data_IF_091437067946
#
_entry.id   IF_091437067946
#
_cell.length_a   1.000
_cell.length_b   1.000
_cell.length_c   1.000
_cell.angle_alpha   90.00
_cell.angle_beta   90.00
_cell.angle_gamma   90.00
#
_symmetry.space_group_name_H-M   'P 1'
#
loop_
_entity.id
_entity.type
_entity.pdbx_description
1 polymer ?
#
# COMPACT_ATOMS: atom_id res chain seq x y z
N UNK A 1 -1.84 -53.19 2.18
CA UNK A 1 -3.16 -52.94 3.15
C UNK A 1 -3.15 -51.09 2.94
N UNK A 2 -4.28 -50.55 2.41
CA UNK A 2 -4.54 -49.43 2.10
C UNK A 2 -5.66 -49.04 3.28
N UNK A 3 -5.05 -48.10 3.69
CA UNK A 3 -6.05 -46.69 4.61
C UNK A 3 -6.84 -46.16 4.04
N UNK A 4 -8.38 -46.17 3.80
CA UNK A 4 -9.24 -45.64 4.16
C UNK A 4 -9.36 -44.28 4.63
N UNK A 5 -9.70 -43.09 3.76
CA UNK A 5 -9.87 -41.63 4.24
C UNK A 5 -11.04 -41.79 4.98
N UNK A 6 -11.20 -40.82 6.30
CA UNK A 6 -12.23 -41.13 6.85
C UNK A 6 -12.99 -39.97 6.67
N UNK A 7 -12.65 -39.30 5.61
CA UNK A 7 -13.82 -37.84 5.53
C UNK A 7 -14.91 -38.13 4.35
N UNK A 8 -14.21 -39.44 4.07
CA UNK A 8 -16.20 -39.63 2.94
C UNK A 8 -17.24 -40.10 3.68
N UNK A 9 -17.32 -40.27 4.96
CA UNK A 9 -17.89 -41.02 5.57
C UNK A 9 -19.11 -39.64 5.95
N UNK A 10 -18.97 -38.43 6.00
CA UNK A 10 -19.36 -37.56 6.48
C UNK A 10 -20.35 -36.82 5.60
N UNK A 11 -19.52 -36.41 4.44
CA UNK A 11 -20.17 -36.49 2.97
C UNK A 11 -22.03 -36.75 2.59
N UNK A 12 -22.01 -38.01 2.72
CA UNK A 12 -23.06 -38.45 2.72
C UNK A 12 -24.73 -38.38 3.20
N UNK A 13 -24.05 -37.89 4.71
CA UNK A 13 -25.01 -37.69 5.74
C UNK A 13 -25.92 -36.04 5.98
N UNK A 14 -25.27 -35.15 5.27
CA UNK A 14 -25.73 -33.64 5.35
C UNK A 14 -26.80 -33.51 3.70
N UNK A 15 -26.85 -34.75 2.94
CA UNK A 15 -27.51 -34.50 1.54
C UNK A 15 -29.14 -35.18 2.28
N UNK A 16 -29.09 -35.59 3.37
CA UNK A 16 -30.54 -36.32 3.27
C UNK A 16 -31.71 -35.80 4.53
N UNK A 17 -31.39 -34.83 5.17
CA UNK A 17 -32.01 -33.88 5.53
C UNK A 17 -32.36 -32.58 5.24
N UNK A 18 -31.76 -31.95 4.15
CA UNK A 18 -32.12 -30.51 3.21
C UNK A 18 -33.23 -31.05 2.69
N UNK A 19 -33.78 -31.95 2.28
CA UNK A 19 -34.87 -32.29 1.11
C UNK A 19 -36.58 -32.46 1.91
N UNK A 20 -36.47 -32.73 3.03
CA UNK A 20 -37.62 -32.65 4.24
C UNK A 20 -38.35 -31.10 4.23
N UNK A 21 -37.89 -30.33 4.32
CA UNK A 21 -38.16 -28.88 4.88
C UNK A 21 -38.80 -27.79 3.42
N UNK A 22 -38.88 -28.19 2.66
CA UNK A 22 -39.76 -27.17 1.64
C UNK A 22 -40.81 -27.03 1.12
N UNK A 23 -41.47 -28.47 1.59
CA UNK A 23 -42.74 -28.57 1.31
C UNK A 23 -44.23 -28.30 2.16
N UNK A 24 -43.95 -27.59 3.12
CA UNK A 24 -45.08 -27.41 3.64
C UNK A 24 -45.75 -25.44 4.08
N UNK A 25 -45.60 -25.04 3.05
CA UNK A 25 -46.31 -23.33 3.04
C UNK A 25 -46.63 -23.27 2.14
N UNK A 26 -48.25 -23.53 1.91
CA UNK A 26 -48.99 -23.38 0.59
C UNK A 26 -50.25 -23.60 1.07
N UNK A 27 -50.76 -22.69 1.91
CA UNK A 27 -52.23 -22.15 2.37
C UNK A 27 -52.48 -20.90 2.99
N UNK A 28 -53.44 -19.74 2.53
CA UNK A 28 -53.78 -18.84 3.56
C UNK A 28 -53.55 -17.56 3.15
N UNK A 29 -54.59 -17.02 2.76
CA UNK A 29 -55.42 -16.05 2.78
C UNK A 29 -54.79 -14.55 2.44
N UNK A 30 -55.34 -13.88 1.71
CA UNK A 30 -56.14 -12.46 1.07
C UNK A 30 -56.67 -11.80 1.54
N UNK A 31 -56.16 -10.97 2.63
CA UNK A 31 -56.95 -9.72 2.94
C UNK A 31 -56.03 -8.46 2.85
N UNK A 32 -56.84 -7.40 2.35
CA UNK A 32 -56.31 -6.02 1.81
C UNK A 32 -56.26 -5.34 2.70
N UNK A 33 -55.36 -4.24 2.80
CA UNK A 33 -55.49 -3.08 3.43
C UNK A 33 -54.37 -2.49 4.71
N UNK A 34 -53.88 -1.63 3.88
CA UNK A 34 -53.12 0.07 4.73
C UNK A 34 -51.45 0.40 4.14
N UNK A 35 -51.55 1.44 3.56
CA UNK A 35 -50.76 2.07 3.53
C UNK A 35 -49.79 2.45 5.00
N UNK A 36 -48.53 1.70 5.04
CA UNK A 36 -47.59 2.46 6.38
C UNK A 36 -46.20 2.19 5.24
N UNK A 37 -45.79 3.47 5.16
CA UNK A 37 -44.85 3.43 4.76
C UNK A 37 -43.51 3.33 5.64
N UNK A 38 -42.88 2.02 5.24
CA UNK A 38 -41.85 1.34 6.23
C UNK A 38 -40.33 2.10 5.64
N UNK A 39 -40.09 2.73 6.38
CA UNK A 39 -38.48 3.37 5.83
C UNK A 39 -37.60 3.07 6.87
N UNK A 40 -37.32 1.78 5.78
CA UNK A 40 -36.10 1.19 5.78
C UNK A 40 -34.88 2.21 5.76
N UNK A 41 -34.32 2.25 7.15
CA UNK A 41 -33.37 2.70 7.21
C UNK A 41 -32.27 1.89 6.99
N UNK A 42 -32.07 1.77 6.04
CA UNK A 42 -30.54 1.33 5.21
C UNK A 42 -29.09 2.49 6.34
N UNK A 43 -28.82 1.54 7.18
CA UNK A 43 -27.49 2.15 8.15
C UNK A 43 -26.64 1.33 7.09
N UNK A 44 -25.99 2.49 6.17
CA UNK A 44 -25.36 2.79 5.19
C UNK A 44 -23.85 2.61 6.34
N UNK A 45 -23.37 1.49 6.39
CA UNK A 45 -21.97 0.92 6.90
C UNK A 45 -20.87 2.01 5.90
N UNK A 46 -20.43 3.44 6.53
CA UNK A 46 -19.90 4.07 5.63
C UNK A 46 -18.64 2.97 5.52
N UNK A 47 -18.59 3.01 4.12
CA UNK A 47 -16.93 1.85 3.60
C UNK A 47 -15.96 2.87 3.45
N UNK A 48 -15.20 2.65 4.40
CA UNK A 48 -14.11 3.58 4.32
C UNK A 48 -13.79 2.95 3.41
N UNK A 49 -13.66 3.90 2.15
CA UNK A 49 -12.52 3.81 1.10
C UNK A 49 -11.49 4.55 0.89
N UNK A 50 -10.57 3.58 0.45
CA UNK A 50 -9.08 4.43 0.92
C UNK A 50 -9.06 5.11 -0.47
N UNK A 51 -8.56 6.70 -0.24
CA UNK A 51 -8.42 7.08 -1.33
C UNK A 51 -7.34 6.74 -2.77
N UNK A 52 -7.99 6.74 -3.80
CA UNK A 52 -7.21 6.87 -4.97
C UNK A 52 -5.92 7.10 -5.65
N UNK A 53 -4.80 6.71 -5.87
CA UNK A 53 -4.01 7.46 -5.83
C UNK A 53 -4.28 8.63 -7.08
N UNK A 54 -3.62 9.91 -6.79
CA UNK A 54 -3.50 10.95 -7.96
C UNK A 54 -2.67 11.07 -8.88
N UNK A 55 -2.94 12.07 -9.80
CA UNK A 55 -2.27 12.56 -10.38
C UNK A 55 -1.19 13.81 -10.24
N UNK A 56 0.04 13.23 -10.51
CA UNK A 56 1.41 14.12 -10.02
C UNK A 56 1.64 15.14 -10.98
N UNK A 57 1.16 16.24 -11.29
CA UNK A 57 1.28 17.42 -12.04
C UNK A 57 3.03 17.48 -11.98
N UNK A 58 3.04 17.72 -13.70
CA UNK A 58 5.09 18.06 -14.10
C UNK A 58 5.59 18.90 -13.20
N UNK A 59 4.65 19.83 -12.66
CA UNK A 59 5.31 21.32 -12.13
C UNK A 59 5.07 20.79 -10.49
N UNK A 60 4.73 20.16 -10.33
CA UNK A 60 4.51 19.46 -8.65
C UNK A 60 6.01 19.24 -7.88
N UNK A 61 6.26 19.58 -7.17
CA UNK A 61 7.37 19.73 -6.40
C UNK A 61 7.35 18.24 -5.32
N UNK A 62 8.76 17.49 -4.90
CA UNK A 62 8.61 16.87 -4.12
C UNK A 62 8.37 17.66 -2.69
N UNK A 63 7.98 16.80 -1.69
CA UNK A 63 7.29 17.57 -0.22
C UNK A 63 8.39 17.51 0.60
N UNK A 64 10.11 16.49 0.42
CA UNK A 64 11.12 16.86 1.44
C UNK A 64 11.77 17.30 0.37
N UNK A 65 12.33 17.23 -0.91
CA UNK A 65 13.51 17.48 -1.33
C UNK A 65 13.50 18.43 -2.62
N UNK A 66 12.44 19.22 -3.15
CA UNK A 66 11.99 20.52 -4.01
C UNK A 66 12.08 19.47 -5.63
N UNK A 67 12.44 18.55 -5.68
CA UNK A 67 12.73 17.69 -7.22
C UNK A 67 11.67 17.74 -7.61
N UNK A 68 11.31 17.71 -9.23
CA UNK A 68 10.13 17.49 -9.50
C UNK A 68 10.17 15.64 -9.93
N UNK A 69 8.82 15.28 -8.74
CA UNK A 69 8.48 13.93 -9.07
C UNK A 69 8.27 12.82 -10.59
N UNK A 70 7.43 14.23 -11.15
CA UNK A 70 6.99 13.82 -12.75
C UNK A 70 8.26 13.41 -13.33
N UNK A 71 9.51 13.84 -13.00
CA UNK A 71 10.54 13.32 -13.76
C UNK A 71 11.32 11.69 -13.50
N UNK A 72 10.57 11.38 -12.59
CA UNK A 72 11.21 9.62 -12.03
C UNK A 72 9.83 9.35 -11.78
N UNK A 73 8.93 8.72 -13.13
CA UNK A 73 8.21 8.29 -13.00
C UNK A 73 7.83 6.81 -12.13
N UNK A 74 8.96 5.90 -12.55
CA UNK A 74 9.10 4.83 -11.94
C UNK A 74 9.26 4.56 -10.08
N UNK A 75 9.49 6.31 -9.79
CA UNK A 75 10.29 5.95 -8.29
C UNK A 75 9.08 7.07 -7.39
N UNK A 76 7.88 7.29 -8.35
CA UNK A 76 7.00 8.14 -7.47
C UNK A 76 6.27 7.21 -5.97
N UNK A 77 6.25 8.08 -5.24
CA UNK A 77 5.57 8.04 -3.94
C UNK A 77 4.12 9.24 -3.88
N UNK A 78 3.83 8.65 -2.96
CA UNK A 78 2.45 10.07 -2.59
C UNK A 78 1.70 9.56 -1.32
N UNK A 79 1.26 10.56 -0.76
CA UNK A 79 0.83 10.50 0.85
C UNK A 79 -0.34 11.29 0.00
N UNK A 80 -1.78 10.74 0.48
CA UNK A 80 -3.03 11.33 0.56
C UNK A 80 -3.89 11.24 1.47
N UNK A 81 -3.66 12.66 2.48
CA UNK A 81 -4.73 13.29 3.50
C UNK A 81 -5.86 12.91 3.61
N UNK A 82 -6.77 12.85 4.79
CA UNK A 82 -7.97 12.96 5.18
C UNK A 82 -8.83 14.00 4.52
N UNK A 83 -8.18 15.25 4.77
CA UNK A 83 -8.83 15.96 3.64
C UNK A 83 -9.13 15.76 2.18
N UNK A 84 -8.35 15.23 1.70
CA UNK A 84 -8.11 14.63 -0.25
C UNK A 84 -6.98 15.43 -0.25
N UNK A 85 -5.89 15.85 0.18
CA UNK A 85 -4.87 16.71 -0.15
C UNK A 85 -3.77 15.47 -0.17
N UNK A 86 -2.79 15.92 -1.18
CA UNK A 86 -1.71 14.88 -1.72
C UNK A 86 -0.57 15.97 -1.48
N UNK A 87 0.24 14.82 -1.01
CA UNK A 87 1.85 15.36 -1.22
C UNK A 87 2.54 14.43 -2.07
N UNK A 88 3.21 14.81 -3.19
CA UNK A 88 4.57 13.96 -4.00
C UNK A 88 5.63 13.71 -3.40
N UNK A 89 6.51 12.75 -3.60
CA UNK A 89 8.01 12.15 -3.64
C UNK A 89 8.42 11.77 -5.28
N UNK A 90 9.74 12.38 -5.24
CA UNK A 90 10.33 11.60 -5.90
C UNK A 90 10.88 10.31 -6.11
N UNK A 91 10.96 9.68 -5.08
CA UNK A 91 11.20 8.38 -4.35
C UNK A 91 10.77 8.29 -2.88
N UNK A 92 10.42 6.64 -2.16
CA UNK A 92 9.51 6.24 -1.49
C UNK A 92 10.88 6.57 -0.25
N UNK A 93 12.51 7.33 -0.59
CA UNK A 93 12.84 7.32 0.62
C UNK A 93 12.64 9.22 1.27
N UNK A 94 12.46 9.79 0.32
CA UNK A 94 11.74 10.96 0.37
C UNK A 94 11.05 11.27 0.94
N UNK A 95 9.47 10.10 0.84
CA UNK A 95 8.17 9.98 1.28
C UNK A 95 8.43 9.47 2.84
N UNK A 96 9.59 8.64 3.01
CA UNK A 96 9.67 8.15 4.63
C UNK A 96 10.29 9.09 5.37
N UNK A 97 11.87 9.57 4.91
CA UNK A 97 11.98 10.61 5.63
C UNK A 97 10.87 12.05 5.57
N UNK A 98 10.34 12.41 4.91
CA UNK A 98 9.13 13.21 5.22
C UNK A 98 8.15 12.98 6.32
N UNK A 99 7.45 11.74 6.31
CA UNK A 99 7.02 10.70 7.61
C UNK A 99 7.47 10.80 8.80
N UNK A 100 9.12 10.63 8.77
CA UNK A 100 9.74 10.53 10.28
C UNK A 100 10.00 12.40 10.53
N UNK A 101 9.44 13.36 9.94
CA UNK A 101 9.84 14.76 10.58
C UNK A 101 8.49 15.90 9.72
N UNK A 102 7.82 15.03 9.32
CA UNK A 102 6.44 15.76 9.27
C UNK A 102 5.98 17.40 9.37
N UNK A 103 6.40 17.68 11.29
CA UNK A 103 6.42 18.65 11.12
C UNK A 103 7.11 19.75 11.22
N UNK A 104 8.31 19.60 10.66
CA UNK A 104 9.55 20.28 9.94
C UNK A 104 8.51 20.86 8.38
N UNK A 105 7.93 19.76 7.43
CA UNK A 105 7.81 19.72 6.31
C UNK A 105 6.40 20.58 6.05
N UNK A 106 5.88 19.63 6.93
CA UNK A 106 4.28 20.23 6.58
C UNK A 106 3.37 20.69 8.03
N UNK A 107 2.84 21.91 8.15
CA UNK A 107 2.30 22.88 8.77
C UNK A 107 1.06 22.32 9.43
N UNK A 108 0.46 21.99 8.45
CA UNK A 108 -1.18 21.77 8.37
C UNK A 108 -1.46 20.02 8.46
N UNK A 109 -0.72 19.61 8.50
CA UNK A 109 -1.07 17.71 8.57
C UNK A 109 -0.01 17.44 9.85
N UNK A 110 -0.36 16.28 10.21
CA UNK A 110 0.34 15.13 11.22
C UNK A 110 0.11 13.34 10.34
N UNK A 111 1.03 12.97 11.35
CA UNK A 111 0.76 11.44 10.78
C UNK A 111 -0.65 10.54 10.71
N UNK A 112 -0.99 11.44 11.60
CA UNK A 112 -2.63 10.82 12.30
C UNK A 112 -3.56 11.06 11.02
N UNK A 113 -3.45 12.23 10.27
CA UNK A 113 -4.00 12.71 8.96
C UNK A 113 -3.66 11.89 7.75
N UNK A 114 -2.80 11.34 7.25
CA UNK A 114 -2.51 10.28 6.70
C UNK A 114 -3.72 9.12 6.41
N UNK A 115 -4.13 9.61 5.26
CA UNK A 115 -5.17 8.25 4.70
C UNK A 115 -4.59 7.16 3.96
N UNK A 116 -3.34 7.03 3.14
CA UNK A 116 -2.61 6.27 2.30
C UNK A 116 -1.79 6.52 1.74
N UNK A 117 -0.34 5.37 1.92
CA UNK A 117 0.86 6.59 1.36
C UNK A 117 0.37 5.18 -0.22
N UNK A 118 1.26 5.82 -0.86
CA UNK A 118 0.99 5.04 -2.26
C UNK A 118 2.47 5.35 -2.58
N UNK A 119 2.95 4.10 -3.40
CA UNK A 119 4.52 3.53 -4.06
C UNK A 119 4.24 2.72 -4.93
N UNK A 120 5.31 2.96 -6.25
CA UNK A 120 5.02 2.86 -7.61
C UNK A 120 6.19 1.06 -7.27
N UNK A 121 5.00 0.17 -7.15
CA UNK A 121 5.62 -1.17 -7.67
C UNK A 121 6.84 -1.02 -8.83
N UNK A 122 8.10 -1.08 -8.30
CA UNK A 122 9.28 -1.79 -8.87
C UNK A 122 9.16 -2.01 -10.62
N UNK A 123 8.64 -3.58 -10.77
CA UNK A 123 8.56 -4.26 -11.38
C UNK A 123 7.11 -4.14 -12.72
N UNK A 124 6.50 -3.56 -11.87
CA UNK A 124 5.08 -3.06 -13.28
C UNK A 124 4.99 -1.89 -13.21
N UNK A 125 5.31 -0.96 -12.13
CA UNK A 125 4.64 0.57 -12.24
C UNK A 125 3.51 1.19 -11.69
N UNK A 126 2.75 0.39 -10.78
CA UNK A 126 1.41 0.22 -10.55
C UNK A 126 1.65 0.74 -9.14
N UNK A 127 0.64 1.45 -8.72
CA UNK A 127 0.30 2.01 -7.48
C UNK A 127 -0.04 1.05 -6.64
N UNK A 128 0.55 0.75 -5.41
CA UNK A 128 0.45 -0.36 -4.16
C UNK A 128 0.73 0.51 -3.10
N UNK A 129 -0.45 -0.11 -2.31
CA UNK A 129 -0.31 0.68 -0.59
C UNK A 129 1.20 0.25 -0.11
N UNK A 130 1.62 1.72 0.30
CA UNK A 130 2.94 1.71 1.11
C UNK A 130 3.57 1.04 2.09
N UNK A 131 2.59 0.64 3.13
CA UNK A 131 2.01 -0.03 4.68
C UNK A 131 2.36 -1.48 4.07
N UNK A 132 2.19 -1.99 3.04
CA UNK A 132 1.82 -3.29 2.82
C UNK A 132 2.50 -4.03 1.65
N UNK A 133 3.58 -3.06 1.13
CA UNK A 133 4.12 -3.46 0.06
C UNK A 133 5.85 -3.87 1.00
N UNK A 134 6.41 -5.07 0.27
CA UNK A 134 7.98 -5.40 0.72
C UNK A 134 9.18 -4.57 0.04
N UNK A 135 9.83 -3.94 0.75
CA UNK A 135 11.12 -3.10 0.34
C UNK A 135 12.44 -3.66 0.12
N UNK A 136 12.96 -3.57 -0.65
CA UNK A 136 14.27 -3.74 -0.89
C UNK A 136 15.12 -2.73 -0.47
N UNK A 137 16.25 -2.51 0.69
CA UNK A 137 16.54 -1.30 1.19
C UNK A 137 18.15 -1.46 0.88
N UNK A 138 18.34 -0.29 0.29
CA UNK A 138 20.21 0.13 0.49
C UNK A 138 20.74 -1.10 -0.93
N UNK A 139 19.67 -1.49 -1.94
CA UNK A 139 20.69 -2.42 -3.21
C UNK A 139 22.04 -1.43 -3.58
N UNK A 140 22.39 -1.89 -4.48
CA UNK A 140 22.94 -1.48 -5.73
C UNK A 140 21.87 -0.57 -6.83
N UNK A 141 20.96 -0.80 -6.84
CA UNK A 141 19.70 0.04 -7.82
C UNK A 141 19.85 1.38 -7.00
N UNK A 142 20.45 2.59 -7.77
CA UNK A 142 20.42 3.74 -7.48
C UNK A 142 18.90 4.79 -7.78
N UNK A 143 18.16 5.79 -6.70
CA UNK A 143 16.64 6.09 -7.35
C UNK A 143 17.72 7.64 -7.22
N UNK A 144 16.66 8.33 -7.97
CA UNK A 144 16.75 9.86 -7.81
C UNK A 144 17.83 10.70 -6.42
N UNK A 145 17.62 10.30 -5.40
CA UNK A 145 18.34 10.45 -4.77
C UNK A 145 19.25 9.93 -4.11
N UNK A 146 19.87 8.51 -4.94
CA UNK A 146 20.73 7.53 -4.56
C UNK A 146 20.69 6.38 -4.08
N UNK A 147 20.84 5.52 -2.92
CA UNK A 147 20.31 4.74 -2.31
C UNK A 147 18.79 4.90 -1.86
N UNK A 148 18.24 3.70 -2.08
CA UNK A 148 16.71 3.95 -1.91
C UNK A 148 15.90 3.08 -1.48
N UNK A 149 15.04 2.73 -1.22
CA UNK A 149 13.57 1.67 -0.45
C UNK A 149 12.83 1.33 -1.84
N UNK A 150 13.06 0.50 -2.15
CA UNK A 150 12.47 0.08 -3.79
C UNK A 150 11.21 -1.25 -3.72
N UNK A 151 9.84 -0.47 -4.13
CA UNK A 151 8.53 -1.19 -3.27
C UNK A 151 8.30 -2.34 -4.00
N UNK A 152 7.67 -3.84 -4.30
CA UNK A 152 7.25 -4.55 -4.42
C UNK A 152 5.81 -5.30 -4.14
N UNK A 153 4.77 -5.42 -4.59
CA UNK A 153 3.57 -5.94 -4.30
C UNK A 153 3.74 -7.53 -3.79
N UNK A 154 4.90 -8.29 -4.26
CA UNK A 154 4.76 -9.67 -4.41
C UNK A 154 6.06 -10.02 -3.42
N UNK A 155 6.37 -10.29 -2.44
CA UNK A 155 7.32 -11.22 -1.57
C UNK A 155 8.50 -11.63 -2.66
N UNK A 156 7.82 -12.28 -3.21
CA UNK A 156 9.28 -13.34 -4.17
C UNK A 156 9.81 -12.55 -4.74
N UNK A 157 9.46 -12.00 -5.75
CA UNK A 157 9.83 -10.51 -6.86
C UNK A 157 10.71 -9.98 -6.02
N UNK A 158 10.74 -9.08 -4.54
CA UNK A 158 11.23 -8.77 -3.65
C UNK A 158 12.31 -9.48 -3.37
N UNK A 159 12.25 -10.77 -2.98
CA UNK A 159 13.20 -11.35 -2.68
C UNK A 159 14.32 -11.89 -3.87
N UNK A 160 13.96 -12.26 -4.60
CA UNK A 160 14.32 -12.41 -6.32
C UNK A 160 15.70 -11.17 -6.74
N UNK A 161 15.02 -9.84 -6.28
CA UNK A 161 15.53 -8.81 -6.61
C UNK A 161 16.66 -8.45 -5.74
N UNK A 162 16.46 -8.54 -4.50
CA UNK A 162 17.41 -8.85 -3.37
C UNK A 162 18.89 -9.82 -3.63
N UNK A 163 18.53 -10.90 -3.70
CA UNK A 163 19.48 -11.71 -4.53
C UNK A 163 20.36 -10.93 -6.16
N UNK A 164 19.65 -10.58 -6.32
CA UNK A 164 20.75 -9.84 -7.58
C UNK A 164 21.36 -8.16 -7.45
N UNK A 165 20.31 -7.86 -6.75
CA UNK A 165 20.59 -6.41 -6.83
C UNK A 165 21.32 -6.38 -4.92
N UNK A 166 21.39 -7.29 -3.77
CA UNK A 166 21.95 -6.92 -2.64
C UNK A 166 20.81 -5.97 -2.05
N UNK A 167 21.30 -5.62 -0.53
CA UNK A 167 20.22 -4.71 0.35
C UNK A 167 19.75 -5.19 1.28
N UNK A 168 18.33 -4.93 1.85
CA UNK A 168 17.77 -6.06 2.91
C UNK A 168 16.98 -5.26 2.75
N UNK A 169 15.38 -7.01 2.47
CA UNK A 169 14.29 -6.71 2.89
C UNK A 169 13.65 -6.56 3.94
N UNK A 170 12.41 -5.05 3.83
CA UNK A 170 11.84 -4.79 5.23
C UNK A 170 10.59 -4.42 4.68
N UNK A 171 9.70 -5.06 5.59
CA UNK A 171 8.19 -4.13 5.64
C UNK A 171 7.98 -2.90 6.11
N UNK A 172 6.92 -2.48 5.76
CA UNK A 172 6.83 -0.85 6.27
C UNK A 172 7.37 -0.47 8.00
N UNK A 173 6.90 -1.26 8.64
CA UNK A 173 7.12 -1.08 10.29
C UNK A 173 8.19 -1.16 10.89
N UNK A 174 9.38 -2.19 9.77
CA UNK A 174 10.72 -2.28 10.01
C UNK A 174 11.50 -0.94 9.31
N UNK A 175 11.04 -0.01 8.87
CA UNK A 175 11.72 1.19 8.20
C UNK A 175 11.64 2.40 9.01
N UNK A 176 12.57 2.14 10.61
CA UNK A 176 12.96 3.81 11.03
C UNK A 176 13.76 4.67 10.90
N UNK A 177 13.96 5.70 11.49
CA UNK A 177 14.62 6.95 11.02
C UNK A 177 16.35 6.62 10.86
N UNK A 178 16.62 5.50 11.97
CA UNK A 178 17.95 4.83 12.03
C UNK A 178 18.31 4.19 10.34
N UNK A 179 17.44 3.56 9.84
CA UNK A 179 17.75 2.69 8.34
C UNK A 179 17.58 3.92 7.47
N UNK A 180 16.45 4.86 7.42
CA UNK A 180 16.80 5.91 6.74
C UNK A 180 17.98 6.87 6.32
N UNK A 181 18.70 7.09 8.09
CA UNK A 181 20.09 7.79 8.17
C UNK A 181 21.24 6.70 7.42
N UNK A 182 21.11 5.68 7.39
CA UNK A 182 22.03 4.99 7.11
C UNK A 182 22.29 5.20 5.60
N UNK A 183 20.95 5.41 4.81
CA UNK A 183 20.81 5.55 3.17
C UNK A 183 21.48 6.93 2.84
N UNK A 184 21.92 7.83 3.85
CA UNK A 184 22.26 9.14 3.30
C UNK A 184 23.58 8.85 3.90
N UNK A 185 24.30 7.98 4.29
CA UNK A 185 25.67 8.19 4.73
C UNK A 185 27.04 7.91 3.63
N UNK A 186 26.02 6.94 2.45
CA UNK A 186 27.31 6.75 1.47
C UNK A 186 26.90 7.98 0.39
N UNK A 187 26.26 9.25 0.40
CA UNK A 187 26.36 10.19 -0.23
C UNK A 187 27.63 11.25 0.06
N UNK A 188 27.75 11.56 1.58
CA UNK A 188 28.87 11.81 1.71
C UNK A 188 30.49 11.22 1.13
N UNK A 189 30.55 10.31 1.28
CA UNK A 189 31.68 9.14 0.56
C UNK A 189 31.90 9.31 -0.83
N UNK A 190 30.97 9.97 -1.55
CA UNK A 190 30.80 9.64 -3.58
C UNK A 190 31.31 11.10 -3.90
N UNK A 191 31.10 12.58 -2.92
CA UNK A 191 31.05 13.76 -3.40
C UNK A 191 32.53 14.62 -3.53
N UNK A 192 33.37 13.43 -3.10
CA UNK A 192 34.92 14.11 -2.62
C UNK A 192 36.03 13.15 -3.30
N UNK A 193 35.49 13.05 -4.57
CA UNK A 193 36.35 11.87 -5.62
C UNK A 193 36.76 12.11 -7.12
N UNK A 194 36.29 13.45 -7.26
CA UNK A 194 36.33 14.34 -9.07
C UNK A 194 37.04 15.85 -8.87
N UNK A 195 38.32 15.81 -8.10
CA UNK A 195 39.44 17.04 -8.51
C UNK A 195 39.70 16.73 -9.72
N UNK A 196 39.10 17.63 -10.78
CA UNK A 196 39.36 17.38 -12.36
C UNK A 196 40.62 18.32 -12.32
N UNK A 197 41.96 17.42 -12.36
CA UNK A 197 43.10 18.03 -12.67
C UNK A 197 42.98 18.72 -14.20
N UNK A 198 43.34 19.85 -13.77
CA UNK A 198 43.55 20.43 -15.69
C UNK A 198 45.32 20.28 -16.00
#
# INVERSE_FOLDING_TARGET
MKKGNPYHMYLKQFFTVAIFLVLAILAGCVTAGSKTAEQSSATESAQISIPQPMVILADASCGKCGMYPANYPRWQAQIVFKDGSMRPFDGCKCMFNFMSSMDQYDKAHSSDDVAVMWVKDFNNGKWIDGTEAYFVVGSKMMGPMGKELIPFTDQAAAMKFHQEQGGNMMMYAEITPEVLKSLMGDMKKQGHGSQIKM
#
